data_IF_665925016928
#
_entry.id   IF_665925016928
#
_cell.length_a   1.000
_cell.length_b   1.000
_cell.length_c   1.000
_cell.angle_alpha   90.00
_cell.angle_beta   90.00
_cell.angle_gamma   90.00
#
_symmetry.space_group_name_H-M   'P 1'
#
loop_
_entity.id
_entity.type
_entity.pdbx_description
1 polymer ?
#
# COMPACT_ATOMS: atom_id res chain seq x y z
N UNK A 1 61.61 -57.11 25.00
CA UNK A 1 60.37 -57.03 23.89
C UNK A 1 59.16 -56.46 24.71
N UNK A 2 58.92 -55.25 24.41
CA UNK A 2 57.51 -54.66 24.79
C UNK A 2 56.52 -54.69 23.85
N UNK A 3 55.75 -55.22 23.62
CA UNK A 3 54.75 -54.70 22.44
C UNK A 3 53.88 -53.61 22.92
N UNK A 4 53.70 -52.78 22.83
CA UNK A 4 52.73 -51.14 22.40
C UNK A 4 51.31 -51.95 21.80
N UNK A 5 50.39 -51.79 22.17
CA UNK A 5 49.12 -51.85 21.74
C UNK A 5 48.55 -50.71 21.45
N UNK A 6 48.35 -49.88 20.18
CA UNK A 6 47.95 -48.94 19.91
C UNK A 6 46.46 -49.19 19.74
N UNK A 7 45.69 -48.70 20.31
CA UNK A 7 44.32 -47.97 20.33
C UNK A 7 43.87 -46.99 19.79
N UNK A 8 43.20 -47.04 18.47
CA UNK A 8 42.72 -46.42 17.21
C UNK A 8 41.25 -45.74 17.69
N UNK A 9 40.88 -44.83 18.44
CA UNK A 9 39.65 -44.30 18.59
C UNK A 9 39.11 -44.01 17.58
N UNK A 10 37.94 -44.73 16.94
CA UNK A 10 37.03 -44.22 15.81
C UNK A 10 36.35 -43.08 16.25
N UNK A 11 36.55 -41.73 15.78
CA UNK A 11 35.34 -40.90 16.18
C UNK A 11 34.29 -41.06 14.63
N UNK A 12 33.21 -41.53 15.17
CA UNK A 12 31.80 -41.82 14.59
C UNK A 12 31.44 -40.05 14.17
N UNK A 13 31.68 -38.92 13.13
CA UNK A 13 30.69 -37.92 13.34
C UNK A 13 29.42 -38.41 12.93
N UNK A 14 28.39 -38.09 13.80
CA UNK A 14 27.50 -38.19 12.89
C UNK A 14 26.66 -37.06 12.35
N UNK A 15 26.63 -37.00 11.42
CA UNK A 15 25.98 -36.17 10.60
C UNK A 15 24.54 -35.62 11.12
N UNK A 16 24.23 -33.91 11.51
CA UNK A 16 22.97 -34.19 12.12
C UNK A 16 22.28 -33.29 10.60
N UNK A 17 21.40 -34.20 9.88
CA UNK A 17 20.66 -33.89 9.39
C UNK A 17 20.15 -32.13 9.07
N UNK A 18 21.54 -31.43 8.52
CA UNK A 18 20.39 -30.62 8.00
C UNK A 18 18.57 -30.32 7.94
N UNK A 19 18.03 -28.94 8.74
CA UNK A 19 16.61 -29.16 8.54
C UNK A 19 16.74 -28.57 7.16
N UNK A 20 15.39 -29.32 6.08
CA UNK A 20 15.45 -28.46 5.24
C UNK A 20 14.57 -27.20 5.40
N UNK A 21 14.91 -26.10 4.32
CA UNK A 21 14.59 -25.27 4.93
C UNK A 21 13.44 -24.71 4.15
N UNK A 22 11.94 -24.76 4.60
CA UNK A 22 11.00 -24.32 4.50
C UNK A 22 10.95 -23.65 3.05
N UNK A 23 9.82 -24.18 2.38
CA UNK A 23 9.99 -23.58 0.63
C UNK A 23 9.58 -22.54 0.56
N UNK A 24 9.92 -21.40 -0.17
CA UNK A 24 9.76 -20.13 -0.64
C UNK A 24 8.37 -19.59 -0.87
N UNK A 25 7.37 -18.65 -0.15
CA UNK A 25 5.89 -18.30 0.16
C UNK A 25 6.09 -17.02 -0.80
N UNK A 26 5.13 -16.26 -1.13
CA UNK A 26 4.73 -15.12 -1.76
C UNK A 26 4.37 -14.34 -0.64
N UNK A 27 5.30 -13.08 -0.79
CA UNK A 27 5.12 -11.75 0.32
C UNK A 27 4.50 -10.90 -0.47
N UNK A 28 3.47 -10.51 0.02
CA UNK A 28 3.39 -8.49 -1.11
C UNK A 28 3.76 -7.86 -0.13
N UNK A 29 4.95 -7.27 -1.97
CA UNK A 29 6.16 -6.34 -1.55
C UNK A 29 5.28 -4.93 -1.93
N UNK A 30 4.29 -4.31 -2.40
CA UNK A 30 3.64 -3.28 -2.41
C UNK A 30 1.86 -3.65 -3.05
N UNK A 31 1.07 -2.47 -2.20
CA UNK A 31 -0.53 -2.82 -2.37
C UNK A 31 -0.99 -1.33 -2.46
N UNK A 32 -2.03 -1.45 -3.13
CA UNK A 32 -2.69 -0.20 -3.27
C UNK A 32 -4.28 -0.43 -2.51
N UNK A 33 -4.80 0.30 -1.77
CA UNK A 33 -6.15 0.04 -1.57
C UNK A 33 -6.93 0.39 -2.56
N UNK A 34 -7.75 -0.14 -3.29
CA UNK A 34 -8.89 0.52 -4.31
C UNK A 34 -10.31 0.84 -3.68
N UNK A 35 -10.58 2.31 -4.28
CA UNK A 35 -12.21 2.56 -4.59
C UNK A 35 -12.89 3.01 -5.78
N UNK A 36 -13.71 4.02 -6.25
CA UNK A 36 -14.06 4.21 -7.27
C UNK A 36 -15.59 4.29 -7.24
N UNK A 37 -16.06 4.13 -8.29
CA UNK A 37 -15.59 4.34 -9.26
C UNK A 37 -15.12 5.49 -9.72
N UNK A 38 -13.73 5.49 -10.69
CA UNK A 38 -13.79 7.19 -11.03
C UNK A 38 -14.85 7.56 -11.55
N UNK A 39 -14.53 8.87 -11.36
CA UNK A 39 -13.59 9.74 -10.52
C UNK A 39 -13.70 10.49 -9.25
N UNK A 40 -14.65 9.57 -8.73
CA UNK A 40 -15.13 9.60 -7.05
C UNK A 40 -13.50 9.00 -6.71
N UNK A 41 -13.30 10.02 -5.54
CA UNK A 41 -12.03 10.01 -4.67
C UNK A 41 -11.81 11.06 -4.22
N UNK A 42 -10.63 11.34 -3.55
CA UNK A 42 -9.66 12.26 -3.29
C UNK A 42 -8.34 12.15 -4.01
N UNK A 43 -8.17 12.54 -5.05
CA UNK A 43 -6.78 12.33 -5.59
C UNK A 43 -6.39 13.65 -5.04
N UNK A 44 -4.74 13.74 -5.03
CA UNK A 44 -3.82 14.96 -4.89
C UNK A 44 -2.48 14.60 -6.08
N UNK A 45 -2.48 16.67 -6.65
CA UNK A 45 -1.13 16.83 -7.40
C UNK A 45 -1.89 16.48 -8.81
N UNK A 46 -3.43 15.61 -9.25
CA UNK A 46 -3.48 14.94 -10.66
C UNK A 46 -3.81 15.67 -11.67
N UNK A 47 -2.75 15.68 -12.40
CA UNK A 47 -2.78 16.16 -13.96
C UNK A 47 -4.36 16.19 -14.37
N UNK A 48 -4.68 17.32 -14.90
CA UNK A 48 -5.63 16.98 -16.12
C UNK A 48 -5.99 15.41 -16.73
N UNK A 49 -7.46 14.52 -16.36
CA UNK A 49 -7.47 13.48 -17.24
C UNK A 49 -8.02 13.49 -18.21
N UNK A 50 -8.61 14.52 -18.54
CA UNK A 50 -9.31 14.71 -19.98
C UNK A 50 -8.90 14.24 -21.24
N UNK A 51 -7.61 13.89 -21.18
CA UNK A 51 -6.91 13.98 -22.17
C UNK A 51 -6.76 12.13 -22.22
N UNK A 52 -6.47 11.33 -21.13
CA UNK A 52 -6.22 10.17 -20.54
C UNK A 52 -7.67 9.64 -20.62
N UNK A 53 -8.56 10.15 -20.13
CA UNK A 53 -9.87 9.73 -20.10
C UNK A 53 -11.23 10.59 -20.54
N UNK A 54 -11.06 10.54 -21.38
CA UNK A 54 -12.49 12.02 -22.32
C UNK A 54 -13.62 11.74 -21.52
N UNK A 55 -14.32 10.56 -21.06
CA UNK A 55 -15.39 9.98 -20.77
C UNK A 55 -14.93 9.06 -19.61
N UNK A 56 -15.63 9.57 -18.64
CA UNK A 56 -15.28 9.28 -17.57
C UNK A 56 -15.84 7.15 -17.43
N UNK A 57 -17.62 7.05 -18.09
CA UNK A 57 -18.41 6.55 -17.51
C UNK A 57 -17.81 5.59 -18.89
N UNK A 58 -17.28 5.75 -20.17
CA UNK A 58 -16.77 4.88 -20.50
C UNK A 58 -15.21 4.49 -20.43
N UNK A 59 -14.62 4.81 -19.39
CA UNK A 59 -13.77 4.74 -18.36
C UNK A 59 -12.31 4.56 -19.48
N UNK A 60 -11.32 3.80 -19.58
CA UNK A 60 -10.41 3.57 -20.39
C UNK A 60 -10.93 2.83 -21.72
N UNK A 61 -10.33 3.47 -22.34
CA UNK A 61 -11.15 2.51 -24.01
C UNK A 61 -9.80 2.72 -25.31
N UNK A 62 -9.64 1.13 -25.48
CA UNK A 62 -8.51 0.37 -25.65
C UNK A 62 -7.16 1.43 -25.79
N UNK A 63 -6.50 1.54 -24.82
CA UNK A 63 -5.23 2.25 -24.56
C UNK A 63 -4.74 1.51 -23.71
N UNK A 64 -3.32 1.44 -23.45
CA UNK A 64 -2.61 1.05 -22.54
C UNK A 64 -2.08 1.76 -21.28
N UNK A 65 -2.25 1.50 -19.92
CA UNK A 65 -1.36 2.54 -18.94
C UNK A 65 -0.27 1.88 -18.53
N UNK A 66 0.23 2.32 -17.80
CA UNK A 66 1.86 1.94 -17.89
C UNK A 66 1.92 2.59 -16.16
N UNK A 67 1.47 1.84 -15.07
CA UNK A 67 1.70 2.84 -14.16
C UNK A 67 3.14 2.06 -13.07
N UNK A 68 3.45 2.93 -12.67
CA UNK A 68 4.50 2.90 -11.79
C UNK A 68 4.47 2.47 -10.25
N UNK A 69 5.21 1.52 -9.90
CA UNK A 69 4.74 1.03 -8.26
C UNK A 69 6.72 0.75 -7.77
N UNK A 70 6.84 1.05 -6.21
CA UNK A 70 7.82 0.69 -5.69
C UNK A 70 7.71 -0.47 -4.59
N UNK A 71 8.27 -1.38 -4.86
CA UNK A 71 8.25 -2.71 -4.23
C UNK A 71 9.19 -2.48 -2.78
N UNK A 72 8.46 -3.09 -2.06
CA UNK A 72 9.11 -2.89 -0.82
C UNK A 72 10.15 -4.06 0.14
N UNK A 73 10.15 -4.96 -0.60
CA UNK A 73 11.14 -5.83 -1.05
C UNK A 73 11.17 -6.87 -2.40
N UNK A 74 12.07 -7.09 -2.38
CA UNK A 74 12.93 -7.46 -4.20
C UNK A 74 13.16 -9.54 -4.08
N UNK A 75 12.40 -9.71 -4.71
CA UNK A 75 12.71 -11.74 -5.17
C UNK A 75 12.55 -11.60 -6.44
N UNK A 76 13.41 -12.96 -6.93
CA UNK A 76 13.29 -12.93 -8.14
C UNK A 76 12.43 -13.49 -9.07
N UNK A 77 11.08 -13.54 -8.57
CA UNK A 77 9.77 -13.77 -9.28
C UNK A 77 8.53 -12.94 -8.40
N UNK A 78 7.92 -12.04 -9.29
CA UNK A 78 6.96 -11.38 -8.73
C UNK A 78 5.66 -12.12 -9.57
N UNK A 79 4.12 -11.53 -8.70
CA UNK A 79 2.93 -11.78 -9.65
C UNK A 79 2.31 -10.46 -8.99
N UNK A 80 1.00 -10.21 -9.94
CA UNK A 80 0.38 -8.84 -10.15
C UNK A 80 -0.90 -9.33 -9.72
N UNK A 81 -1.98 -8.65 -9.32
CA UNK A 81 -3.53 -8.39 -8.96
C UNK A 81 -4.09 -7.60 -9.41
N UNK A 82 -5.23 -7.73 -10.33
CA UNK A 82 -6.28 -6.47 -10.93
C UNK A 82 -7.48 -6.89 -10.32
N UNK A 83 -7.90 -5.83 -10.11
CA UNK A 83 -9.23 -5.63 -9.82
C UNK A 83 -9.76 -4.75 -10.39
N UNK A 84 -11.41 -5.66 -10.57
CA UNK A 84 -12.69 -4.63 -11.32
C UNK A 84 -13.95 -4.72 -10.37
N UNK A 85 -13.10 -4.18 -9.00
CA UNK A 85 -13.96 -4.32 -7.45
C UNK A 85 -15.73 -3.56 -7.61
N UNK A 86 -15.26 -2.17 -8.39
CA UNK A 86 -16.27 -0.86 -8.64
C UNK A 86 -16.21 -0.91 -10.01
N UNK A 87 -16.06 -1.59 -10.84
CA UNK A 87 -16.45 -2.02 -12.45
C UNK A 87 -17.89 -2.30 -12.41
N UNK A 88 -18.65 -2.14 -13.53
CA UNK A 88 -20.05 -2.83 -14.02
C UNK A 88 -20.09 -3.51 -15.11
N UNK A 89 -19.01 -3.76 -15.51
CA UNK A 89 -18.92 -4.68 -17.05
C UNK A 89 -17.51 -5.43 -17.08
N UNK A 90 -17.40 -6.70 -17.43
CA UNK A 90 -15.78 -7.13 -17.87
C UNK A 90 -15.24 -6.24 -17.60
N UNK A 91 -13.80 -6.37 -16.63
CA UNK A 91 -12.25 -5.65 -17.37
C UNK A 91 -12.22 -6.69 -18.64
N UNK A 92 -11.52 -6.50 -19.59
CA UNK A 92 -10.32 -7.19 -20.72
C UNK A 92 -9.49 -6.83 -20.34
N UNK A 93 -8.27 -7.46 -19.48
CA UNK A 93 -6.88 -6.69 -20.11
C UNK A 93 -6.00 -7.51 -20.86
N UNK A 94 -5.02 -7.18 -21.74
CA UNK A 94 -4.09 -8.04 -22.52
C UNK A 94 -2.49 -7.49 -22.78
N UNK A 95 -1.70 -8.09 -22.82
CA UNK A 95 -0.51 -7.70 -23.18
C UNK A 95 0.26 -7.26 -22.21
N UNK A 96 -0.03 -7.66 -21.09
CA UNK A 96 0.47 -7.39 -19.31
C UNK A 96 1.99 -7.43 -19.47
N UNK A 97 2.36 -6.09 -19.28
CA UNK A 97 4.12 -6.60 -19.31
C UNK A 97 4.49 -6.26 -17.85
N UNK A 98 5.70 -6.40 -17.10
CA UNK A 98 6.00 -6.22 -16.13
C UNK A 98 7.92 -5.73 -16.26
N UNK A 99 8.22 -4.19 -15.97
CA UNK A 99 9.54 -4.23 -16.23
C UNK A 99 10.33 -3.06 -15.05
N UNK A 100 11.58 -2.92 -14.97
CA UNK A 100 12.45 -1.95 -14.37
C UNK A 100 12.18 -0.78 -14.51
N UNK A 101 11.60 0.12 -14.29
CA UNK A 101 11.61 1.84 -14.56
C UNK A 101 12.77 2.22 -14.81
N UNK A 102 13.22 3.01 -15.78
CA UNK A 102 14.40 3.67 -16.34
C UNK A 102 13.98 5.11 -15.63
N UNK A 103 12.67 5.57 -16.05
CA UNK A 103 12.68 7.19 -15.60
C UNK A 103 11.37 7.68 -16.88
N UNK A 104 10.73 8.62 -16.00
CA UNK A 104 9.71 8.70 -16.73
C UNK A 104 8.87 7.37 -16.81
N UNK A 105 8.20 7.63 -17.95
CA UNK A 105 7.20 6.25 -18.98
C UNK A 105 8.33 4.73 -19.53
N UNK A 106 9.73 5.48 -19.15
CA UNK A 106 10.53 4.32 -19.92
C UNK A 106 10.83 3.26 -19.34
N UNK A 107 11.72 2.05 -19.97
CA UNK A 107 11.39 0.84 -19.15
C UNK A 107 13.26 0.82 -19.46
N UNK A 108 13.92 -0.28 -18.24
CA UNK A 108 15.66 -0.46 -18.71
C UNK A 108 15.38 -1.56 -20.06
N UNK A 109 15.97 -1.09 -21.05
CA UNK A 109 15.86 -1.99 -21.99
C UNK A 109 16.00 -3.84 -21.55
N UNK A 110 15.80 -4.51 -22.11
CA UNK A 110 16.01 -6.04 -21.76
C UNK A 110 14.77 -6.34 -20.15
N UNK A 111 14.42 -5.84 -19.52
CA UNK A 111 13.75 -6.25 -18.43
C UNK A 111 12.34 -6.46 -18.69
N UNK A 112 11.74 -6.18 -19.89
CA UNK A 112 10.52 -5.73 -19.46
C UNK A 112 10.17 -7.47 -19.94
N UNK A 113 8.93 -7.90 -19.08
CA UNK A 113 8.72 -9.09 -19.48
C UNK A 113 7.38 -9.47 -19.36
N UNK A 114 6.72 -10.04 -20.18
CA UNK A 114 4.93 -10.44 -20.77
C UNK A 114 4.97 -11.26 -19.07
N UNK A 115 3.62 -10.74 -18.96
CA UNK A 115 2.72 -11.10 -18.11
C UNK A 115 1.51 -12.00 -18.68
N UNK A 116 1.62 -13.30 -17.80
CA UNK A 116 0.30 -14.00 -18.14
C UNK A 116 -0.40 -14.18 -17.40
N UNK A 117 -1.85 -14.96 -17.36
CA UNK A 117 -3.09 -15.19 -16.56
C UNK A 117 -3.47 -16.97 -16.87
N UNK A 118 -2.84 -18.10 -16.20
CA UNK A 118 -3.18 -19.12 -16.44
C UNK A 118 -2.07 -19.96 -17.92
N UNK A 119 -1.41 -19.05 -18.49
CA UNK A 119 -0.68 -19.19 -19.50
C UNK A 119 -1.31 -18.35 -20.83
N UNK A 120 -1.97 -17.94 -20.63
CA UNK A 120 -2.69 -16.77 -21.52
C UNK A 120 -2.02 -15.38 -21.38
N UNK A 121 -1.93 -14.49 -22.41
CA UNK A 121 -1.59 -13.15 -22.62
C UNK A 121 -2.79 -12.65 -22.17
N UNK A 122 -3.93 -12.71 -22.12
CA UNK A 122 -5.56 -11.66 -21.35
C UNK A 122 -6.38 -12.39 -20.40
N UNK A 123 -6.77 -11.92 -19.36
CA UNK A 123 -7.54 -11.80 -18.62
C UNK A 123 -8.77 -11.24 -18.98
N UNK A 124 -10.23 -11.95 -18.16
CA UNK A 124 -10.92 -11.08 -18.26
C UNK A 124 -11.61 -11.12 -16.77
N UNK A 125 -11.54 -9.97 -16.37
CA UNK A 125 -12.07 -10.22 -14.70
C UNK A 125 -13.86 -9.62 -15.03
N UNK A 126 -14.49 -10.33 -14.15
CA UNK A 126 -16.17 -10.07 -13.88
C UNK A 126 -16.10 -8.21 -13.05
N UNK A 127 -17.19 -7.68 -13.32
CA UNK A 127 -17.43 -6.85 -12.04
C UNK A 127 -17.23 -7.74 -11.09
N UNK A 128 -17.05 -6.73 -9.98
CA UNK A 128 -16.55 -6.79 -8.51
C UNK A 128 -15.25 -8.46 -8.30
N UNK A 129 -14.96 -8.32 -9.58
CA UNK A 129 -13.63 -9.48 -9.14
C UNK A 129 -12.44 -9.47 -9.12
N UNK A 130 -11.92 -9.92 -8.97
CA UNK A 130 -10.23 -9.66 -8.69
C UNK A 130 -9.71 -11.09 -9.55
N UNK A 131 -7.76 -10.76 -10.25
CA UNK A 131 -7.02 -11.86 -10.56
C UNK A 131 -5.81 -11.77 -10.24
N UNK A 132 -5.16 -12.87 -10.05
CA UNK A 132 -3.56 -13.05 -9.88
C UNK A 132 -3.46 -13.54 -11.28
N UNK A 133 -2.22 -13.08 -11.81
CA UNK A 133 -1.23 -12.87 -12.71
C UNK A 133 -0.65 -14.70 -12.39
N UNK A 134 0.08 -15.19 -13.32
CA UNK A 134 0.94 -15.79 -13.09
C UNK A 134 2.46 -15.38 -12.56
N UNK A 135 3.40 -16.73 -12.02
CA UNK A 135 4.60 -15.81 -12.04
C UNK A 135 5.12 -15.04 -12.86
N UNK A 136 5.75 -14.19 -12.94
CA UNK A 136 6.47 -13.42 -13.57
C UNK A 136 8.24 -13.74 -13.29
N UNK A 137 9.15 -14.15 -13.92
CA UNK A 137 10.63 -13.81 -13.67
C UNK A 137 11.32 -12.59 -13.55
N UNK A 138 11.85 -12.19 -12.83
CA UNK A 138 12.77 -10.71 -12.83
C UNK A 138 14.55 -10.81 -12.84
N UNK A 139 14.79 -11.36 -14.14
CA UNK A 139 15.99 -11.82 -14.37
C UNK A 139 16.87 -10.68 -14.03
N UNK A 140 16.55 -9.85 -13.87
CA UNK A 140 17.47 -8.44 -13.27
C UNK A 140 17.53 -8.60 -11.96
N UNK A 141 16.95 -9.58 -11.23
CA UNK A 141 17.30 -9.51 -9.72
C UNK A 141 18.29 -10.46 -9.45
N UNK A 142 19.43 -10.84 -9.20
CA UNK A 142 20.34 -11.86 -9.10
C UNK A 142 19.99 -12.59 -8.23
N UNK A 143 20.32 -13.78 -7.78
CA UNK A 143 20.08 -14.29 -6.21
C UNK A 143 20.56 -13.88 -5.07
N UNK A 144 19.90 -13.39 -4.12
CA UNK A 144 20.81 -12.68 -2.34
C UNK A 144 20.79 -10.82 -2.76
N UNK A 145 20.19 -10.80 -4.02
CA UNK A 145 20.68 -9.02 -4.61
C UNK A 145 19.91 -8.63 -4.80
N UNK A 146 18.57 -8.63 -4.00
CA UNK A 146 17.22 -7.82 -4.30
C UNK A 146 17.63 -6.89 -3.24
N UNK A 147 18.26 -6.76 -2.64
CA UNK A 147 18.50 -5.53 -1.57
C UNK A 147 19.44 -4.15 -2.25
N UNK A 148 19.88 -4.64 -3.81
CA UNK A 148 20.54 -3.51 -4.48
C UNK A 148 19.44 -2.95 -5.53
N UNK A 149 18.30 -3.39 -5.43
CA UNK A 149 17.64 -2.66 -5.55
C UNK A 149 16.18 -1.83 -4.89
N UNK A 150 16.56 -1.88 -3.93
CA UNK A 150 16.17 -0.62 -2.91
C UNK A 150 15.62 0.68 -3.66
N UNK A 151 14.77 0.98 -3.41
CA UNK A 151 14.16 2.47 -3.69
C UNK A 151 14.15 2.42 -5.49
N UNK A 152 14.48 1.68 -6.26
CA UNK A 152 14.00 1.18 -7.55
C UNK A 152 12.63 1.34 -7.85
N UNK A 153 11.69 0.93 -9.16
CA UNK A 153 10.73 1.11 -9.42
C UNK A 153 10.32 -0.01 -10.07
N UNK A 154 9.21 -0.74 -10.39
CA UNK A 154 8.77 -1.24 -11.67
C UNK A 154 7.76 -0.43 -12.04
N UNK A 155 7.61 -0.74 -13.68
CA UNK A 155 6.46 -0.32 -14.58
C UNK A 155 5.67 -1.12 -14.56
N UNK A 156 4.62 -1.38 -14.14
CA UNK A 156 3.37 -1.83 -14.92
C UNK A 156 2.52 -1.52 -15.88
N UNK A 157 2.55 -2.22 -17.41
CA UNK A 157 2.17 -1.40 -18.68
C UNK A 157 0.82 -2.80 -18.56
N UNK A 158 -0.22 -2.40 -19.19
CA UNK A 158 -1.68 -3.34 -19.06
C UNK A 158 -2.46 -2.38 -20.37
N UNK A 159 -2.97 -3.46 -21.25
CA UNK A 159 -3.45 -2.99 -22.43
C UNK A 159 -5.17 -3.14 -21.92
N UNK A 160 -6.01 -2.22 -21.98
CA UNK A 160 -7.43 -2.48 -21.81
C UNK A 160 -8.23 -2.73 -22.97
N UNK A 161 -8.66 -3.77 -22.93
CA UNK A 161 -9.40 -4.23 -24.55
C UNK A 161 -10.76 -3.66 -24.49
N UNK A 162 -10.96 -2.48 -25.58
CA UNK A 162 -12.29 -2.50 -25.64
C UNK A 162 -12.66 -1.23 -24.78
N UNK A 163 -13.53 -0.87 -24.19
CA UNK A 163 -14.08 0.19 -23.00
C UNK A 163 -14.25 -0.51 -21.59
N UNK A 164 -13.69 0.34 -20.47
CA UNK A 164 -13.44 -0.92 -19.32
C UNK A 164 -15.19 -0.50 -18.58
N UNK A 165 -15.73 0.83 -19.07
CA UNK A 165 -16.98 1.04 -18.08
C UNK A 165 -16.53 1.88 -16.78
N UNK A 166 -16.86 1.82 -15.67
CA UNK A 166 -16.26 2.34 -14.70
C UNK A 166 -15.43 1.95 -13.91
N UNK A 167 -14.39 3.08 -13.75
CA UNK A 167 -12.76 2.29 -13.20
C UNK A 167 -12.74 2.04 -12.10
N UNK A 168 -12.07 0.78 -11.44
CA UNK A 168 -11.27 0.93 -10.20
C UNK A 168 -10.27 1.44 -10.04
N UNK A 169 -9.95 2.20 -9.18
CA UNK A 169 -8.73 2.90 -8.68
C UNK A 169 -7.85 2.82 -7.53
N UNK A 170 -7.14 3.68 -7.32
CA UNK A 170 -6.87 4.18 -5.78
C UNK A 170 -6.07 5.46 -6.78
N UNK A 171 -7.08 6.72 -5.99
CA UNK A 171 -7.08 7.70 -6.51
C UNK A 171 -5.51 8.76 -6.05
N UNK A 172 -5.25 8.15 -4.68
CA UNK A 172 -4.21 8.99 -4.40
C UNK A 172 -2.83 8.57 -4.34
N UNK A 173 -2.06 8.12 -6.17
CA UNK A 173 -0.83 7.31 -5.81
C UNK A 173 0.25 8.02 -5.12
N UNK A 174 0.17 9.36 -5.67
CA UNK A 174 1.64 10.50 -5.31
C UNK A 174 2.67 10.02 -6.21
N UNK A 175 2.56 8.83 -7.14
CA UNK A 175 3.61 8.36 -8.26
C UNK A 175 3.29 8.73 -9.08
N UNK A 176 3.89 9.18 -10.38
CA UNK A 176 3.30 9.64 -11.79
C UNK A 176 3.42 8.18 -12.17
N UNK A 177 2.62 8.00 -13.06
CA UNK A 177 2.14 7.17 -13.70
C UNK A 177 1.98 7.26 -15.53
N UNK A 178 1.97 6.44 -15.96
CA UNK A 178 1.47 7.07 -17.87
C UNK A 178 0.42 6.26 -18.44
N UNK A 179 -0.12 7.09 -19.59
CA UNK A 179 -0.77 6.08 -20.62
C UNK A 179 -0.59 7.07 -21.92
N UNK A 180 -1.44 5.94 -22.96
CA UNK A 180 -1.33 6.48 -24.08
C UNK A 180 -2.93 7.38 -24.63
N UNK A 181 -3.00 7.79 -25.51
CA UNK A 181 -4.38 8.01 -25.85
C UNK A 181 -5.71 6.75 -25.94
N UNK A 182 -6.44 7.13 -26.14
CA UNK A 182 -7.69 6.63 -26.07
C UNK A 182 -7.43 5.98 -27.70
N UNK A 183 -7.99 4.62 -28.02
CA UNK A 183 -7.86 4.27 -29.35
C UNK A 183 -6.40 3.59 -29.94
N UNK A 184 -4.96 3.71 -28.85
CA UNK A 184 -3.88 3.58 -29.28
C UNK A 184 -3.43 1.96 -29.05
N UNK A 185 -4.53 0.98 -28.58
CA UNK A 185 -3.94 -0.19 -28.53
C UNK A 185 -2.79 -0.31 -27.70
N UNK A 186 -2.15 -1.66 -27.80
CA UNK A 186 -1.15 -2.37 -27.16
C UNK A 186 0.38 -1.65 -27.46
N UNK A 187 1.19 -1.51 -26.51
CA UNK A 187 2.36 -0.57 -26.08
C UNK A 187 3.25 -0.95 -25.27
N UNK A 188 2.31 -2.41 -24.56
CA UNK A 188 3.16 -2.83 -22.89
C UNK A 188 4.48 -3.34 -22.84
N UNK A 189 4.55 -4.34 -24.63
CA UNK A 189 6.14 -4.16 -24.63
C UNK A 189 7.07 -2.96 -25.12
N UNK A 190 6.73 -2.05 -25.31
CA UNK A 190 7.81 -1.36 -25.57
C UNK A 190 8.47 -0.67 -24.68
N UNK A 191 9.69 -0.57 -24.68
CA UNK A 191 10.62 0.04 -23.57
C UNK A 191 10.93 1.74 -23.42
N UNK A 192 10.35 2.13 -24.47
CA UNK A 192 10.21 3.57 -24.92
C UNK A 192 9.27 4.10 -24.48
N UNK A 193 9.15 5.62 -24.04
CA UNK A 193 8.38 6.32 -23.70
C UNK A 193 7.14 6.89 -24.71
N UNK A 194 7.62 6.78 -25.85
CA UNK A 194 7.26 7.99 -27.09
C UNK A 194 5.83 7.46 -27.06
N UNK A 195 4.98 6.56 -26.91
CA UNK A 195 3.55 5.83 -26.53
C UNK A 195 2.73 6.64 -25.73
N UNK A 196 3.24 7.40 -24.92
CA UNK A 196 3.07 7.53 -23.29
C UNK A 196 2.83 8.84 -23.07
N UNK A 197 1.84 9.86 -24.11
CA UNK A 197 2.25 11.38 -23.71
C UNK A 197 1.73 12.03 -22.30
N UNK A 198 0.79 11.41 -21.94
CA UNK A 198 -0.43 11.36 -20.79
C UNK A 198 0.61 11.14 -19.27
N UNK A 199 0.45 11.76 -18.40
CA UNK A 199 0.25 10.73 -16.76
C UNK A 199 -0.35 11.28 -15.86
N UNK A 200 -0.66 10.30 -15.27
CA UNK A 200 -1.80 10.24 -13.70
C UNK A 200 -0.84 10.61 -12.27
N UNK A 201 -1.53 10.76 -11.65
CA UNK A 201 -0.69 10.51 -9.97
C UNK A 201 -1.89 9.41 -9.49
N UNK A 202 -2.01 8.62 -9.92
CA UNK A 202 -3.34 7.46 -9.56
C UNK A 202 -3.01 6.35 -10.16
N UNK A 203 -3.43 5.04 -9.72
CA UNK A 203 -3.18 3.94 -10.18
C UNK A 203 -4.28 3.14 -10.41
N UNK A 204 -4.84 2.76 -11.69
CA UNK A 204 -6.05 1.83 -12.31
C UNK A 204 -5.65 0.45 -12.13
N UNK A 205 -6.90 -0.15 -11.57
CA UNK A 205 -7.02 -2.10 -11.67
C UNK A 205 -6.16 -2.54 -11.06
N UNK A 206 -4.45 -2.37 -11.11
CA UNK A 206 -3.78 -2.73 -10.09
C UNK A 206 -3.77 -2.41 -9.04
N UNK A 207 -3.63 -3.35 -7.64
CA UNK A 207 -3.93 -3.04 -6.44
C UNK A 207 -3.10 -3.89 -5.52
N UNK A 208 -2.41 -5.26 -5.94
CA UNK A 208 -1.34 -5.58 -5.41
C UNK A 208 0.01 -6.36 -6.69
N UNK A 209 0.88 -6.14 -5.67
CA UNK A 209 2.26 -7.20 -6.36
C UNK A 209 2.74 -8.08 -5.24
N UNK A 210 3.16 -9.27 -5.36
CA UNK A 210 3.26 -10.14 -4.46
C UNK A 210 4.76 -9.98 -5.00
N UNK A 211 6.23 -10.70 -3.96
CA UNK A 211 7.45 -11.34 -4.56
C UNK A 211 8.03 -12.64 -4.04
N UNK A 212 8.11 -13.76 -4.76
CA UNK A 212 8.21 -14.76 -4.29
C UNK A 212 9.89 -14.73 -3.46
N UNK A 213 9.29 -14.96 -1.69
CA UNK A 213 10.60 -14.68 -1.02
C UNK A 213 10.74 -16.05 -0.08
N UNK A 214 12.08 -15.98 1.09
CA UNK A 214 12.45 -16.60 2.08
C UNK A 214 10.74 -17.21 2.94
N UNK A 215 10.51 -18.57 3.18
CA UNK A 215 9.42 -18.45 4.03
C UNK A 215 9.29 -17.82 5.57
N UNK A 216 8.11 -17.36 5.47
CA UNK A 216 8.36 -16.61 7.13
C UNK A 216 9.20 -15.02 6.72
N UNK A 217 8.97 -14.55 5.39
CA UNK A 217 9.26 -12.82 5.29
C UNK A 217 8.62 -12.24 5.88
N UNK A 218 8.14 -11.24 6.60
CA UNK A 218 7.47 -10.58 7.32
C UNK A 218 7.00 -9.67 6.51
N UNK A 219 5.46 -9.33 6.66
CA UNK A 219 4.75 -8.16 5.73
C UNK A 219 4.02 -7.56 6.79
N UNK A 220 4.55 -6.56 6.65
CA UNK A 220 3.76 -4.96 7.66
C UNK A 220 2.37 -4.39 6.73
N UNK A 221 1.58 -4.53 7.07
CA UNK A 221 0.50 -3.69 6.58
C UNK A 221 0.23 -2.50 7.26
N UNK A 222 0.54 -1.19 6.59
CA UNK A 222 -0.21 -0.08 7.18
C UNK A 222 -1.45 0.49 6.96
N UNK A 223 -2.71 0.04 7.57
CA UNK A 223 -3.75 0.19 7.23
C UNK A 223 -4.47 1.72 8.04
N UNK A 224 -4.71 2.53 6.78
CA UNK A 224 -5.43 3.73 7.37
C UNK A 224 -6.01 4.64 6.71
N UNK A 225 -6.35 5.92 6.82
CA UNK A 225 -7.11 6.95 5.72
C UNK A 225 -5.15 7.66 5.34
N UNK A 226 -6.13 9.08 4.64
CA UNK A 226 -5.04 9.96 4.12
C UNK A 226 -3.67 10.19 4.79
N UNK A 227 -4.13 9.89 5.76
CA UNK A 227 -2.63 10.37 6.55
C UNK A 227 -1.53 9.02 6.36
N UNK A 228 -2.11 7.89 6.25
CA UNK A 228 -1.45 6.77 5.94
C UNK A 228 -1.29 6.67 4.42
N UNK A 229 -2.29 7.00 3.69
CA UNK A 229 -2.46 6.87 2.48
C UNK A 229 -1.26 7.78 1.84
N UNK A 230 -1.30 9.60 2.74
CA UNK A 230 -0.18 10.23 2.52
C UNK A 230 0.16 11.74 1.67
N UNK A 231 -1.41 11.54 2.29
CA UNK A 231 -1.62 13.66 1.66
C UNK A 231 -1.07 14.81 2.26
N UNK A 232 -0.32 15.81 1.14
CA UNK A 232 0.74 16.52 1.35
C UNK A 232 2.27 15.95 1.65
N UNK A 233 2.38 14.17 1.35
CA UNK A 233 4.09 13.86 1.25
C UNK A 233 4.45 14.18 -0.62
N UNK A 234 5.71 14.03 -0.42
CA UNK A 234 6.33 14.53 -1.81
C UNK A 234 5.95 13.81 -3.32
N UNK A 235 5.67 14.13 -4.30
CA UNK A 235 5.45 13.69 -5.76
C UNK A 235 6.15 12.62 -5.77
N UNK A 236 6.62 11.47 -6.05
CA UNK A 236 7.38 10.73 -6.40
C UNK A 236 8.59 10.68 -4.99
N UNK A 237 8.03 10.99 -4.10
CA UNK A 237 9.40 11.15 -2.88
C UNK A 237 9.11 9.99 -2.12
N UNK A 238 8.49 9.20 -2.24
CA UNK A 238 7.89 7.93 -1.56
C UNK A 238 8.45 8.53 -0.32
N UNK A 239 8.07 9.57 0.45
CA UNK A 239 8.46 9.51 1.94
C UNK A 239 6.95 10.32 3.19
N UNK A 240 6.01 9.17 2.89
CA UNK A 240 5.00 8.54 3.59
C UNK A 240 5.57 7.85 4.72
N UNK A 241 4.92 7.98 6.12
CA UNK A 241 5.30 7.39 6.95
C UNK A 241 5.61 5.60 7.16
N UNK A 242 4.68 5.03 6.19
CA UNK A 242 5.20 3.54 6.24
C UNK A 242 6.36 3.43 5.38
N UNK A 243 6.20 4.50 4.45
CA UNK A 243 7.52 4.54 3.58
C UNK A 243 8.79 4.85 4.32
N UNK A 244 8.90 5.48 5.14
CA UNK A 244 9.98 5.81 6.10
C UNK A 244 10.71 4.28 7.37
N UNK A 245 9.37 4.00 7.78
CA UNK A 245 9.67 2.65 8.42
C UNK A 245 10.20 2.01 7.09
N UNK A 246 9.72 1.58 6.08
CA UNK A 246 10.36 0.87 5.01
C UNK A 246 11.93 0.90 5.16
N UNK A 247 12.07 2.36 4.76
CA UNK A 247 13.88 2.39 4.97
C UNK A 247 14.21 1.93 6.29
N UNK A 248 13.98 2.19 7.52
CA UNK A 248 14.14 1.67 8.58
C UNK A 248 14.49 0.34 8.52
N UNK A 249 13.35 -0.19 8.47
CA UNK A 249 13.87 -1.97 8.42
C UNK A 249 14.89 -2.29 7.42
N UNK A 250 15.06 -1.51 5.88
CA UNK A 250 15.75 -1.93 4.79
C UNK A 250 17.51 -1.70 5.94
N UNK A 251 17.80 -0.08 6.54
CA UNK A 251 18.80 0.10 6.86
C UNK A 251 19.36 -1.24 8.06
N UNK A 252 18.53 -1.39 8.81
CA UNK A 252 18.85 -1.90 9.89
C UNK A 252 19.14 -3.79 9.35
N UNK A 253 18.04 -4.20 8.66
CA UNK A 253 17.65 -5.73 8.74
C UNK A 253 17.92 -5.98 6.97
N UNK A 254 18.35 -5.02 6.22
CA UNK A 254 18.39 -5.51 4.41
C UNK A 254 17.23 -6.26 3.57
N UNK A 255 16.93 -6.21 2.55
CA UNK A 255 15.51 -7.04 2.30
C UNK A 255 14.84 -8.09 2.57
N UNK A 256 14.95 -7.65 4.17
CA UNK A 256 14.10 -8.90 4.62
C UNK A 256 12.59 -8.46 5.23
N UNK A 257 12.05 -7.07 5.26
CA UNK A 257 10.90 -6.85 5.19
C UNK A 257 10.22 -6.24 4.37
N UNK A 258 8.78 -6.19 4.31
CA UNK A 258 8.40 -5.63 3.61
C UNK A 258 6.88 -4.88 4.22
N UNK A 259 6.96 -3.30 4.14
CA UNK A 259 6.26 -2.77 4.24
C UNK A 259 4.90 -1.75 3.33
N UNK A 260 3.55 -2.78 3.40
CA UNK A 260 3.04 -2.21 2.55
C UNK A 260 1.80 -1.02 3.27
N UNK A 261 1.06 -0.21 1.57
CA UNK A 261 0.34 1.06 2.08
C UNK A 261 -1.17 0.52 1.53
N UNK A 262 -1.77 0.46 2.97
CA UNK A 262 -3.82 0.51 2.88
C UNK A 262 -4.20 1.32 3.31
N UNK A 263 -3.81 2.43 3.22
CA UNK A 263 -4.06 3.75 2.98
C UNK A 263 -5.39 4.28 1.97
N UNK A 264 -6.57 4.99 2.38
CA UNK A 264 -7.35 5.48 1.79
C UNK A 264 -7.84 7.20 2.19
N UNK A 265 -7.34 7.90 0.72
CA UNK A 265 -7.65 9.58 1.52
C UNK A 265 -9.40 9.74 2.11
N UNK A 266 -9.47 10.15 3.11
CA UNK A 266 -10.73 10.10 3.57
C UNK A 266 -11.66 9.07 4.17
N UNK A 267 -11.06 8.10 4.86
CA UNK A 267 -11.64 6.82 4.57
C UNK A 267 -12.02 6.44 6.06
N UNK A 268 -13.35 5.78 6.43
CA UNK A 268 -13.63 6.10 7.97
C UNK A 268 -13.70 4.50 8.63
N UNK A 269 -14.16 4.60 9.94
CA UNK A 269 -14.12 3.14 10.50
C UNK A 269 -15.22 2.76 10.28
N UNK A 270 -16.12 3.74 11.29
CA UNK A 270 -18.16 3.53 10.92
C UNK A 270 -18.64 4.16 9.85
N UNK A 271 -18.38 4.53 8.75
CA UNK A 271 -18.79 5.12 7.85
C UNK A 271 -17.95 4.81 6.62
N UNK A 272 -18.40 5.41 5.40
CA UNK A 272 -20.02 5.48 5.12
C UNK A 272 -21.13 4.05 5.51
N UNK A 273 -22.68 4.52 5.94
CA UNK A 273 -23.20 3.73 6.38
C UNK A 273 -23.69 2.50 4.56
N UNK A 274 -23.41 3.22 3.91
CA UNK A 274 -23.81 2.41 2.20
C UNK A 274 -22.62 2.97 1.44
N UNK A 275 -22.59 2.08 0.35
CA UNK A 275 -21.37 2.52 0.13
C UNK A 275 -21.97 1.32 -1.41
N UNK A 276 -21.55 1.77 -2.42
CA UNK A 276 -21.96 0.80 -3.92
C UNK A 276 -21.49 1.97 -4.94
N UNK A 277 -21.59 1.08 -5.97
CA UNK A 277 -21.15 1.86 -7.44
C UNK A 277 -21.96 2.86 -8.03
N UNK A 278 -23.37 2.64 -7.33
CA UNK A 278 -24.59 4.26 -7.59
C UNK A 278 -24.39 5.18 -6.56
N UNK A 279 -23.87 5.12 -5.32
CA UNK A 279 -23.49 5.63 -4.21
C UNK A 279 -22.05 5.67 -3.78
N UNK A 280 -21.38 6.13 -5.09
CA UNK A 280 -19.95 5.76 -4.41
C UNK A 280 -19.47 7.21 -3.25
N UNK A 281 -18.97 7.12 -2.38
CA UNK A 281 -17.77 8.16 -1.11
C UNK A 281 -16.55 8.26 -1.32
N UNK A 282 -15.95 9.53 -1.62
CA UNK A 282 -14.43 9.79 -1.87
C UNK A 282 -13.78 9.02 -1.20
N UNK A 283 -14.11 9.22 0.22
CA UNK A 283 -13.53 7.85 1.06
C UNK A 283 -13.11 6.42 0.94
N UNK A 284 -13.97 5.91 0.16
CA UNK A 284 -14.15 4.52 -0.59
C UNK A 284 -14.92 4.20 0.99
N UNK A 285 -15.43 2.48 1.06
CA UNK A 285 -15.74 2.07 1.35
C UNK A 285 -15.17 1.94 2.89
N UNK A 286 -16.08 1.71 4.25
CA UNK A 286 -15.42 1.86 5.58
C UNK A 286 -14.41 0.94 5.53
N UNK A 287 -13.69 1.04 7.24
CA UNK A 287 -12.62 -0.07 7.22
C UNK A 287 -12.87 -1.41 7.14
N UNK A 288 -13.89 -1.84 7.55
CA UNK A 288 -14.91 -3.06 7.80
C UNK A 288 -15.13 -3.61 6.39
N UNK A 289 -15.67 -3.21 5.77
CA UNK A 289 -16.17 -3.67 4.57
C UNK A 289 -15.38 -3.64 3.27
N UNK A 290 -13.73 -2.98 3.26
CA UNK A 290 -12.66 -3.04 2.58
C UNK A 290 -11.71 -3.97 2.87
N UNK A 291 -11.67 -4.58 4.44
CA UNK A 291 -11.00 -5.39 5.07
C UNK A 291 -10.52 -6.98 4.00
N UNK A 292 -11.47 -7.04 3.58
CA UNK A 292 -11.57 -8.51 2.72
C UNK A 292 -10.18 -8.57 1.52
N UNK A 293 -10.39 -7.28 1.27
CA UNK A 293 -9.81 -7.03 -0.31
C UNK A 293 -8.68 -6.45 -0.24
N UNK A 294 -8.64 -5.74 1.06
CA UNK A 294 -7.59 -4.41 1.14
C UNK A 294 -6.25 -5.00 1.55
N UNK A 295 -6.87 -5.84 2.76
CA UNK A 295 -6.01 -6.64 3.83
C UNK A 295 -5.66 -8.02 3.96
N UNK A 296 -7.03 -9.10 4.03
CA UNK A 296 -7.29 -9.91 4.19
C UNK A 296 -6.68 -11.12 3.43
N UNK A 297 -6.50 -10.87 1.80
CA UNK A 297 -6.37 -11.07 0.57
C UNK A 297 -4.76 -10.86 0.42
N UNK A 298 -4.12 -10.39 1.28
CA UNK A 298 -2.55 -9.73 1.25
C UNK A 298 -1.74 -11.35 1.38
N UNK A 299 -0.74 -11.99 1.02
CA UNK A 299 0.07 -12.78 0.81
C UNK A 299 1.32 -12.53 1.88
N UNK A 300 1.76 -12.90 3.39
CA UNK A 300 3.04 -13.14 4.11
C UNK A 300 2.63 -12.04 5.44
N UNK A 301 1.18 -11.76 5.86
CA UNK A 301 0.88 -10.70 6.94
C UNK A 301 1.05 -11.22 8.39
N UNK A 302 2.06 -10.03 8.74
CA UNK A 302 2.64 -11.00 10.11
C UNK A 302 2.89 -9.44 11.15
N UNK A 303 2.37 -8.20 10.47
CA UNK A 303 1.59 -7.12 11.54
C UNK A 303 0.90 -6.33 10.99
N UNK A 304 0.33 -5.45 11.95
CA UNK A 304 -0.48 -4.54 11.16
C UNK A 304 -0.36 -3.70 11.97
N UNK A 305 -0.41 -2.03 11.33
CA UNK A 305 -0.52 -0.72 11.80
C UNK A 305 -1.74 -0.07 11.81
N UNK A 306 -2.77 0.44 12.52
CA UNK A 306 -3.59 0.39 12.35
C UNK A 306 -3.76 2.14 12.74
N UNK A 307 -4.11 3.48 11.52
CA UNK A 307 -4.06 4.51 11.84
C UNK A 307 -5.72 4.92 10.89
N UNK A 308 -6.49 5.22 12.06
CA UNK A 308 -7.93 5.49 11.52
C UNK A 308 -9.04 6.20 12.63
N UNK A 309 -10.05 6.92 12.27
CA UNK A 309 -10.87 7.28 13.04
C UNK A 309 -10.93 9.08 12.96
N UNK A 310 -10.27 10.06 11.88
CA UNK A 310 -10.14 11.42 11.98
C UNK A 310 -11.23 11.64 11.09
N UNK A 311 -11.43 10.93 9.99
CA UNK A 311 -12.72 11.27 8.94
C UNK A 311 -14.36 11.03 9.85
N UNK A 312 -14.06 10.16 10.43
CA UNK A 312 -15.12 9.56 11.58
C UNK A 312 -15.94 10.60 12.28
N UNK A 313 -14.88 11.49 12.89
CA UNK A 313 -15.21 12.55 13.59
C UNK A 313 -15.28 13.76 12.72
N UNK A 314 -15.22 13.94 11.99
CA UNK A 314 -15.27 15.15 10.44
C UNK A 314 -17.11 15.95 10.68
N UNK A 315 -17.31 16.93 9.94
CA UNK A 315 -18.86 17.18 9.46
C UNK A 315 -19.08 15.93 8.80
N UNK A 316 -17.96 15.45 7.91
CA UNK A 316 -18.80 14.82 7.09
C UNK A 316 -19.34 13.44 7.78
N UNK A 317 -18.28 12.59 8.57
CA UNK A 317 -18.67 11.59 9.18
C UNK A 317 -19.70 11.58 10.61
N UNK A 318 -19.38 12.40 11.30
CA UNK A 318 -19.99 13.06 12.26
C UNK A 318 -20.66 11.73 13.36
N UNK A 319 -19.73 10.41 13.46
CA UNK A 319 -19.97 9.65 14.27
C UNK A 319 -19.29 9.71 15.85
N UNK A 320 -19.88 8.88 16.70
CA UNK A 320 -19.59 8.76 17.99
C UNK A 320 -18.39 8.17 18.65
N UNK A 321 -17.35 7.99 19.34
CA UNK A 321 -16.34 7.61 19.70
C UNK A 321 -16.77 6.03 19.57
N UNK A 322 -17.90 5.47 20.40
CA UNK A 322 -18.29 4.54 20.71
C UNK A 322 -18.76 3.68 19.76
N UNK A 323 -19.22 4.43 17.86
CA UNK A 323 -19.25 3.52 17.11
C UNK A 323 -18.10 3.44 16.19
N UNK A 324 -17.23 4.00 16.14
CA UNK A 324 -15.63 3.90 15.96
C UNK A 324 -14.96 3.22 16.52
N UNK A 325 -15.39 2.63 18.06
CA UNK A 325 -15.07 1.80 18.79
C UNK A 325 -15.33 0.74 18.47
N UNK A 326 -16.40 0.24 18.50
CA UNK A 326 -17.38 -1.15 18.26
C UNK A 326 -16.71 -1.56 16.37
N UNK A 327 -16.98 -0.42 16.03
CA UNK A 327 -16.62 -1.02 14.32
C UNK A 327 -15.04 -1.78 14.13
N UNK A 328 -14.18 -0.60 15.01
CA UNK A 328 -12.72 -1.10 14.91
C UNK A 328 -12.31 -2.13 15.59
N UNK A 329 -13.26 -3.08 16.81
CA UNK A 329 -13.16 -4.01 17.65
C UNK A 329 -13.70 -4.82 16.44
N UNK A 330 -14.84 -5.02 15.86
CA UNK A 330 -14.89 -5.70 14.98
C UNK A 330 -14.15 -6.26 13.60
N UNK A 331 -13.33 -5.08 13.04
CA UNK A 331 -12.67 -5.16 12.12
C UNK A 331 -11.58 -6.17 12.46
N UNK A 332 -10.31 -5.59 13.66
CA UNK A 332 -10.04 -6.10 14.65
C UNK A 332 -9.92 -7.63 15.14
N UNK A 333 -11.14 -8.02 15.17
CA UNK A 333 -11.43 -9.66 15.37
C UNK A 333 -11.54 -10.67 14.23
N UNK A 334 -11.72 -9.41 12.91
CA UNK A 334 -11.74 -10.38 11.35
C UNK A 334 -10.48 -10.53 11.58
N UNK A 335 -9.51 -9.75 11.63
CA UNK A 335 -7.89 -9.86 11.39
C UNK A 335 -7.45 -10.76 12.22
N UNK A 336 -7.36 -10.90 13.73
CA UNK A 336 -6.71 -11.78 14.46
C UNK A 336 -7.99 -13.28 14.01
N UNK A 337 -8.94 -13.41 13.54
CA UNK A 337 -9.93 -15.00 13.12
C UNK A 337 -8.58 -15.10 11.93
N UNK A 338 -8.32 -14.28 11.00
CA UNK A 338 -7.58 -14.87 9.56
C UNK A 338 -5.73 -14.17 9.80
N UNK A 339 -5.49 -14.01 10.91
CA UNK A 339 -3.66 -14.25 10.88
C UNK A 339 -3.94 -14.48 12.57
N UNK A 340 -4.08 -14.71 13.21
CA UNK A 340 -3.96 -15.46 14.56
C UNK A 340 -2.58 -15.12 15.14
N UNK A 341 -1.41 -15.03 14.57
CA UNK A 341 0.38 -14.81 15.28
C UNK A 341 0.24 -13.20 14.23
N UNK A 342 -0.56 -12.76 13.68
CA UNK A 342 0.13 -11.21 13.48
C UNK A 342 0.26 -10.34 14.70
N UNK A 343 1.24 -9.65 14.81
CA UNK A 343 1.21 -7.99 15.35
C UNK A 343 0.38 -6.87 15.13
N UNK A 344 -0.36 -6.86 16.19
CA UNK A 344 -1.54 -5.85 15.90
C UNK A 344 -1.27 -4.57 16.39
N UNK A 345 -0.78 -3.41 15.99
CA UNK A 345 -0.57 -2.07 16.52
C UNK A 345 -1.63 -0.90 16.56
N UNK A 346 -2.08 -0.26 17.56
CA UNK A 346 -2.34 0.70 17.35
C UNK A 346 -1.94 2.05 16.76
N UNK A 347 -1.86 2.44 16.15
CA UNK A 347 -1.77 4.29 16.40
C UNK A 347 -2.99 5.59 16.41
N UNK A 348 -1.96 5.92 17.46
CA UNK A 348 -2.54 7.12 18.16
C UNK A 348 -3.36 8.30 16.99
N UNK A 349 -4.66 8.35 16.99
CA UNK A 349 -4.74 9.57 15.36
C UNK A 349 -4.07 10.95 16.40
N UNK A 350 -3.75 11.60 15.39
CA UNK A 350 -3.23 12.93 15.24
C UNK A 350 -3.98 13.95 15.27
N UNK A 351 -3.23 14.62 15.82
CA UNK A 351 -4.60 16.06 16.48
C UNK A 351 -4.65 17.01 14.37
N UNK A 352 -6.34 17.45 14.02
CA UNK A 352 -6.40 18.01 13.02
C UNK A 352 -7.02 19.58 13.71
N UNK A 353 -6.71 19.99 14.99
CA UNK A 353 -7.18 21.16 15.62
C UNK A 353 -6.36 21.85 14.87
N UNK A 354 -7.05 23.00 14.72
CA UNK A 354 -6.94 24.35 13.75
C UNK A 354 -7.20 24.16 12.25
N UNK A 355 -7.40 22.90 11.70
CA UNK A 355 -6.75 22.86 10.51
C UNK A 355 -8.11 23.64 9.69
N UNK A 356 -7.23 24.43 8.56
CA UNK A 356 -8.14 25.06 7.58
C UNK A 356 -9.16 24.40 6.67
N UNK A 357 -9.46 22.94 6.44
CA UNK A 357 -10.40 22.19 6.15
C UNK A 357 -11.74 22.56 6.93
N UNK A 358 -12.75 22.85 6.38
CA UNK A 358 -14.04 23.22 6.27
C UNK A 358 -14.84 22.27 7.37
N UNK A 359 -14.05 20.70 6.80
CA UNK A 359 -14.81 19.34 7.48
C UNK A 359 -14.00 19.24 8.85
N UNK A 360 -13.16 20.31 9.16
CA UNK A 360 -12.21 19.47 10.57
C UNK A 360 -11.77 20.62 11.20
N UNK A 361 -11.17 20.55 12.77
CA UNK A 361 -10.34 21.55 13.16
C UNK A 361 -11.08 22.15 14.56
N UNK A 362 -12.49 21.61 14.29
CA UNK A 362 -13.11 22.23 15.57
C UNK A 362 -13.08 21.50 17.18
N UNK A 363 -12.98 21.99 17.81
CA UNK A 363 -12.77 21.43 19.42
C UNK A 363 -13.53 19.90 19.90
N UNK A 364 -14.64 19.86 19.13
CA UNK A 364 -15.53 18.57 19.92
C UNK A 364 -14.80 17.33 18.61
N UNK A 365 -14.29 17.67 17.69
CA UNK A 365 -13.84 16.64 16.97
C UNK A 365 -12.52 16.21 18.05
N UNK A 366 -11.98 16.85 18.31
CA UNK A 366 -10.18 17.11 19.06
C UNK A 366 -10.64 16.09 20.83
N UNK A 367 -11.57 16.59 20.96
CA UNK A 367 -12.58 15.63 22.40
C UNK A 367 -12.41 14.45 22.08
N UNK A 368 -13.28 14.06 21.17
CA UNK A 368 -13.56 12.61 20.12
C UNK A 368 -12.54 12.09 20.00
N UNK A 369 -11.31 12.44 19.20
CA UNK A 369 -9.95 11.78 19.12
C UNK A 369 -9.80 11.76 20.26
N UNK A 370 -9.43 12.58 20.79
CA UNK A 370 -8.31 12.16 22.46
C UNK A 370 -9.35 11.15 23.25
N UNK A 371 -10.69 10.70 23.40
CA UNK A 371 -11.26 9.79 23.71
C UNK A 371 -10.63 8.34 23.17
N UNK A 372 -10.72 8.63 21.42
CA UNK A 372 -10.11 7.47 21.06
C UNK A 372 -8.79 7.16 21.10
N UNK A 373 -7.99 8.14 21.55
CA UNK A 373 -6.46 7.74 21.71
C UNK A 373 -6.65 7.20 23.10
N UNK A 374 -7.31 7.65 24.17
CA UNK A 374 -7.03 6.75 25.38
C UNK A 374 -8.09 5.40 25.11
N UNK A 375 -8.73 5.33 24.26
CA UNK A 375 -8.96 4.01 24.07
C UNK A 375 -8.38 3.30 23.31
N UNK A 376 -7.66 3.23 22.58
CA UNK A 376 -6.23 3.22 21.71
C UNK A 376 -4.96 2.55 22.18
N UNK A 377 -4.76 3.43 23.51
CA UNK A 377 -3.52 3.22 24.44
C UNK A 377 -4.50 2.03 25.78
N UNK A 378 -5.64 2.07 26.18
CA UNK A 378 -5.81 1.16 27.25
C UNK A 378 -6.61 0.26 26.79
N UNK A 379 -7.15 0.21 26.06
CA UNK A 379 -8.43 -0.57 25.63
C UNK A 379 -8.50 -2.24 25.32
N UNK A 380 -7.23 -2.56 25.54
CA UNK A 380 -6.67 -3.72 24.97
C UNK A 380 -6.74 -4.49 24.41
N UNK A 381 -7.06 -4.05 23.15
CA UNK A 381 -7.72 -4.09 21.51
C UNK A 381 -6.43 -4.69 21.04
N UNK A 382 -5.30 -3.79 21.14
CA UNK A 382 -4.25 -3.64 20.02
C UNK A 382 -2.48 -4.46 21.19
N UNK A 383 -1.82 -4.79 20.39
CA UNK A 383 -0.47 -5.95 21.63
C UNK A 383 0.16 -4.35 21.70
N UNK A 384 0.30 -3.27 20.96
CA UNK A 384 1.05 -2.22 21.18
C UNK A 384 0.65 -0.82 20.57
N UNK A 385 1.62 0.02 21.15
CA UNK A 385 1.04 1.06 21.05
C UNK A 385 2.09 1.99 20.13
N UNK A 386 1.78 2.87 18.70
CA UNK A 386 2.64 4.26 18.39
C UNK A 386 1.85 5.14 18.02
N UNK A 387 2.58 5.99 19.42
CA UNK A 387 2.48 7.25 19.30
C UNK A 387 2.44 8.44 18.46
N UNK A 388 1.83 8.45 17.22
CA UNK A 388 1.66 9.26 16.14
C UNK A 388 1.40 10.77 16.60
N UNK A 389 0.38 10.68 18.03
CA UNK A 389 -0.12 12.10 18.06
C UNK A 389 0.87 12.76 18.94
N UNK A 390 1.82 12.16 19.98
CA UNK A 390 2.53 12.32 20.77
C UNK A 390 4.08 12.99 19.75
N UNK A 391 4.11 12.34 18.61
CA UNK A 391 5.21 12.07 17.43
C UNK A 391 4.84 14.08 16.68
N UNK A 392 3.70 13.91 16.55
CA UNK A 392 3.48 15.34 15.71
C UNK A 392 2.64 16.24 16.68
N UNK A 393 2.09 16.50 17.41
CA UNK A 393 1.49 17.50 18.68
C UNK A 393 2.56 18.60 18.96
N UNK A 394 1.59 20.24 18.37
CA UNK A 394 2.20 21.04 19.58
C UNK A 394 1.43 21.11 20.88
N UNK A 395 2.31 21.05 22.09
CA UNK A 395 1.54 21.02 23.36
C UNK A 395 1.48 22.65 23.86
N UNK A 396 1.84 23.46 22.95
CA UNK A 396 1.04 24.53 23.02
C UNK A 396 0.19 25.09 22.73
N UNK A 397 -0.42 24.64 21.53
CA UNK A 397 -1.83 25.24 20.93
C UNK A 397 -2.46 23.51 20.54
N UNK A 398 -2.49 22.47 20.58
CA UNK A 398 -3.18 21.22 20.38
C UNK A 398 -3.47 20.78 19.05
N UNK A 399 -2.55 21.49 18.11
CA UNK A 399 -2.42 21.21 16.43
C UNK A 399 -0.99 20.44 16.37
N UNK A 400 -1.19 20.35 15.29
CA UNK A 400 0.18 20.31 14.81
C UNK A 400 1.15 20.92 14.45
N UNK A 401 2.34 20.21 15.06
CA UNK A 401 3.85 21.07 15.04
C UNK A 401 3.96 22.21 13.89
N UNK A 402 3.96 23.42 14.10
CA UNK A 402 4.71 24.39 12.99
C UNK A 402 5.41 23.96 11.73
N UNK A 403 6.36 23.37 12.15
CA UNK A 403 7.70 22.74 10.84
C UNK A 403 7.31 21.93 10.30
N UNK A 404 5.80 20.85 10.83
CA UNK A 404 5.41 19.61 10.35
C UNK A 404 4.49 20.17 9.03
N UNK A 405 3.76 21.41 9.32
CA UNK A 405 2.53 21.72 8.28
C UNK A 405 2.93 22.91 7.30
N UNK A 406 4.06 23.94 7.59
CA UNK A 406 4.12 24.98 6.78
C UNK A 406 4.28 23.64 4.86
N UNK A 407 4.11 24.82 4.32
CA UNK A 407 4.04 24.56 3.11
C UNK A 407 4.55 22.89 2.22
N UNK A 408 3.01 22.51 1.45
CA UNK A 408 2.51 21.62 0.87
C UNK A 408 3.33 20.97 0.05
N UNK A 409 4.49 19.86 0.12
CA UNK A 409 5.25 19.22 -0.46
C UNK A 409 4.53 18.68 -2.27
N UNK A 410 3.33 18.90 -2.03
CA UNK A 410 2.41 18.87 -3.81
C UNK A 410 2.15 19.96 -4.41
N UNK A 411 2.45 20.97 -3.52
CA UNK A 411 2.25 22.64 -4.34
C UNK A 411 0.99 23.14 -2.87
N UNK A 412 1.17 24.53 -3.07
CA UNK A 412 0.06 25.37 -1.84
C UNK A 412 0.43 25.37 -0.12
N UNK A 413 -0.11 26.20 0.14
CA UNK A 413 0.06 25.67 2.12
C UNK A 413 -0.37 24.98 2.59
N UNK A 414 -0.16 23.86 2.97
CA UNK A 414 -0.13 23.11 4.68
C UNK A 414 -2.17 23.31 4.86
N UNK A 415 -2.62 22.02 5.41
CA UNK A 415 -4.44 22.27 5.85
C UNK A 415 -4.12 22.40 7.30
N UNK A 416 -2.85 22.38 7.98
CA UNK A 416 -3.02 21.45 9.29
C UNK A 416 -3.75 20.52 9.81
N UNK A 417 -4.15 19.57 8.88
CA UNK A 417 -4.72 17.86 9.18
C UNK A 417 -3.65 17.30 8.61
N UNK A 418 -3.11 17.24 7.93
CA UNK A 418 -2.08 15.91 6.74
C UNK A 418 -0.62 16.61 7.66
N UNK A 419 0.40 16.09 7.73
CA UNK A 419 1.86 16.20 7.89
C UNK A 419 2.29 16.61 6.76
N UNK A 420 3.05 17.16 6.60
CA UNK A 420 4.07 17.14 5.93
C UNK A 420 5.29 15.74 5.84
N UNK A 421 6.07 16.36 5.17
CA UNK A 421 7.16 15.02 4.70
C UNK A 421 7.89 14.90 6.02
N UNK A 422 8.19 15.99 7.21
CA UNK A 422 8.85 16.37 8.14
C UNK A 422 8.13 15.37 9.04
N UNK A 423 6.50 15.32 8.87
CA UNK A 423 6.03 15.03 10.18
C UNK A 423 5.69 13.56 10.04
N UNK A 424 5.32 13.43 8.62
CA UNK A 424 5.67 11.76 8.01
C UNK A 424 6.93 10.93 8.30
N UNK A 425 8.38 12.00 8.23
CA UNK A 425 9.37 11.31 9.17
C UNK A 425 9.01 11.31 10.69
N UNK A 426 8.56 12.03 11.26
CA UNK A 426 8.16 11.83 12.86
C UNK A 426 7.74 10.59 12.82
N UNK A 427 6.87 10.79 12.02
CA UNK A 427 5.38 9.52 12.61
C UNK A 427 6.32 8.28 12.21
N UNK A 428 7.22 8.09 10.93
CA UNK A 428 7.86 6.69 11.00
C UNK A 428 9.22 6.45 11.83
N UNK A 429 9.44 7.55 12.76
CA UNK A 429 10.63 7.48 13.11
C UNK A 429 10.13 7.03 14.44
N UNK A 430 9.05 7.28 15.13
CA UNK A 430 8.78 6.93 16.46
C UNK A 430 8.24 5.99 16.81
N UNK A 431 8.55 4.67 15.73
CA UNK A 431 7.80 3.43 15.64
C UNK A 431 9.20 2.67 16.17
N UNK A 432 8.86 1.84 17.35
CA UNK A 432 9.90 0.44 17.27
C UNK A 432 10.11 -0.43 16.47
N UNK A 433 11.20 -0.62 15.70
CA UNK A 433 11.03 -2.02 15.01
C UNK A 433 10.89 -3.48 15.28
N UNK A 434 11.30 -3.19 16.71
CA UNK A 434 11.30 -4.55 17.33
C UNK A 434 9.81 -4.99 18.01
N UNK A 435 9.42 -4.14 18.06
CA UNK A 435 7.81 -3.75 18.33
C UNK A 435 7.10 -4.47 17.22
N UNK A 436 7.08 -4.08 15.89
CA UNK A 436 6.33 -4.14 14.88
C UNK A 436 6.68 -5.00 14.38
N UNK A 437 7.85 -5.73 14.07
CA UNK A 437 8.61 -6.99 14.07
C UNK A 437 9.54 -8.02 14.90
N UNK A 438 8.92 -8.27 16.09
CA UNK A 438 9.42 -9.10 17.14
C UNK A 438 10.34 -10.35 16.79
N UNK A 439 11.69 -10.18 17.29
CA UNK A 439 12.38 -11.46 16.98
C UNK A 439 13.71 -11.49 15.49
N UNK A 440 12.94 -10.28 14.78
CA UNK A 440 13.66 -9.99 13.75
C UNK A 440 15.57 -9.72 13.79
N UNK A 441 16.56 -10.49 13.35
CA UNK A 441 17.96 -10.26 13.54
C UNK A 441 18.46 -10.54 12.47
#
# INVERSE_FOLDING_TARGET
MRRLLGLLLAMTLLAVPAAAQPAPSWATSWAASVQGPYPVGNPSAQPDQRFLFPDPAAGARDQTLRLVVRPSYWGQQARLRFSNAFGTKPLVLDGVHLGLQLGGAAIVPGTNQPVRFAGQESVTIPPGGMAWSDPVALPFVGEGQGGLLQGRKLAVSLHVVGESGPMTWHAKALQTSYGTAPGSGRHGHADGEAAFPYSTASWFFLDALDMLAPAGTPVVVAFGDSITDGTLSTMNGDDRWPDVLQRRFFERFGNRVAVVNAGIGGNQVAGPAEYSTAKPFPGGPSAGARLERDVLSLSGVTAFIWLEGTNDFSRNGNASVEAVQAAMREAVGRIRAKFPQARLIGATVTSALNSTSAAHGFALQDEKRKALNDFIRSGGLFDAVAEFDAATLDPATGGLRPEMVPDSTTGGAGDRLHPNRAGYLAMGMSLDLATVVPGLR
#
